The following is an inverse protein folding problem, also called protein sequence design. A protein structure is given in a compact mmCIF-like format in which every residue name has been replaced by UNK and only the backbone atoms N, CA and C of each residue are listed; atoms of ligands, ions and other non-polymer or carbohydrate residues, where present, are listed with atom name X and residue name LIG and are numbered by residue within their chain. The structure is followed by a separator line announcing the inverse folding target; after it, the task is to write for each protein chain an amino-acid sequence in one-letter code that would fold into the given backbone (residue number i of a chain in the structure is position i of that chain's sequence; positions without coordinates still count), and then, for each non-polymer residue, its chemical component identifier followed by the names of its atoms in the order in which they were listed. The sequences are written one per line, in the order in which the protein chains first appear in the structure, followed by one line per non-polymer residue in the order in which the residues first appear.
data_IF_818063614845
#
_entry.id   IF_818063614845
#
_cell.length_a   1.000
_cell.length_b   1.000
_cell.length_c   1.000
_cell.angle_alpha   90.00
_cell.angle_beta   90.00
_cell.angle_gamma   90.00
#
_symmetry.space_group_name_H-M   'P 1'
#
loop_
_entity.id
_entity.type
_entity.pdbx_description
1 polymer ?
#
# COMPACT_ATOMS: atom_id res chain seq x y z
N UNK A 1 21.24 5.58 -13.61
CA UNK A 1 20.28 4.35 -13.33
C UNK A 1 19.40 4.60 -13.16
N UNK A 2 18.26 4.69 -13.03
CA UNK A 2 17.30 5.19 -12.50
C UNK A 2 16.52 4.09 -11.46
N UNK A 3 15.75 4.98 -9.99
CA UNK A 3 15.19 3.93 -8.55
C UNK A 3 14.76 2.80 -9.11
N UNK A 4 14.07 2.80 -10.52
CA UNK A 4 12.90 1.49 -11.01
C UNK A 4 14.13 0.63 -11.50
N UNK A 5 14.82 1.13 -12.55
CA UNK A 5 15.91 0.05 -12.67
C UNK A 5 16.63 -0.75 -11.60
N UNK A 6 16.90 -0.48 -10.23
CA UNK A 6 17.24 -1.08 -9.24
C UNK A 6 16.34 -1.72 -8.65
N UNK A 7 14.67 -1.57 -8.56
CA UNK A 7 14.10 -2.63 -8.76
C UNK A 7 13.25 -3.33 -9.51
N UNK A 8 13.97 -3.17 -10.43
CA UNK A 8 13.60 -4.25 -11.92
C UNK A 8 14.71 -5.20 -12.06
N UNK A 9 15.75 -5.05 -12.05
CA UNK A 9 16.89 -6.06 -12.00
C UNK A 9 16.66 -7.05 -10.93
N UNK A 10 16.16 -6.65 -9.85
CA UNK A 10 15.51 -7.92 -8.38
C UNK A 10 14.48 -8.90 -8.99
N UNK A 11 13.92 -8.22 -9.66
CA UNK A 11 12.29 -8.62 -9.67
C UNK A 11 12.28 -9.79 -10.78
N UNK A 12 12.93 -10.13 -11.39
CA UNK A 12 13.47 -11.28 -12.78
C UNK A 12 13.28 -13.03 -12.30
N UNK A 13 13.60 -13.21 -10.92
CA UNK A 13 14.20 -13.97 -10.35
C UNK A 13 13.23 -15.25 -10.06
N UNK A 14 12.16 -15.06 -9.40
CA UNK A 14 10.86 -16.34 -9.24
C UNK A 14 9.58 -16.13 -9.15
N UNK A 15 9.07 -16.98 -9.54
CA UNK A 15 7.56 -17.26 -9.96
C UNK A 15 7.16 -18.42 -9.16
N UNK A 16 6.00 -18.68 -8.47
CA UNK A 16 4.87 -19.17 -7.87
C UNK A 16 3.74 -18.75 -7.32
N UNK A 17 2.65 -18.86 -7.50
CA UNK A 17 1.71 -19.85 -7.67
C UNK A 17 0.71 -20.48 -6.06
N UNK A 18 -0.29 -20.65 -5.89
CA UNK A 18 -1.56 -20.11 -6.14
C UNK A 18 -2.60 -20.70 -5.29
N UNK A 19 -3.91 -19.89 -4.87
CA UNK A 19 -4.77 -20.51 -4.54
C UNK A 19 -5.17 -20.52 -2.78
N UNK A 20 -6.65 -20.04 -2.44
CA UNK A 20 -8.13 -19.93 -3.20
C UNK A 20 -8.78 -19.37 -1.47
N UNK A 21 -9.50 -18.33 -1.90
CA UNK A 21 -10.71 -18.23 -1.26
C UNK A 21 -10.95 -18.18 0.44
N UNK A 22 -11.34 -17.22 1.05
CA UNK A 22 -12.61 -17.21 1.77
C UNK A 22 -13.29 -16.07 2.48
N UNK A 23 -14.49 -15.17 2.42
CA UNK A 23 -15.65 -14.17 2.21
C UNK A 23 -15.46 -14.52 3.81
N UNK A 24 -15.75 -13.40 4.73
CA UNK A 24 -16.15 -13.61 5.95
C UNK A 24 -16.11 -11.82 6.70
N UNK A 25 -17.36 -10.96 6.43
CA UNK A 25 -17.12 -9.96 7.23
C UNK A 25 -16.55 -9.47 8.13
N UNK A 26 -15.37 -8.60 8.37
CA UNK A 26 -14.30 -8.55 10.10
C UNK A 26 -15.13 -7.17 10.58
N UNK A 27 -15.86 -7.46 11.81
CA UNK A 27 -15.88 -6.28 12.52
C UNK A 27 -14.64 -5.84 13.41
N UNK A 28 -13.77 -5.00 12.37
CA UNK A 28 -12.65 -4.61 12.87
C UNK A 28 -12.34 -3.66 14.00
N UNK A 29 -11.96 -4.05 15.25
CA UNK A 29 -11.35 -3.55 16.63
C UNK A 29 -10.75 -2.66 16.42
N UNK A 30 -10.64 -1.07 16.48
CA UNK A 30 -9.93 -0.19 16.08
C UNK A 30 -9.56 0.38 17.55
N UNK A 31 -8.12 0.69 17.94
CA UNK A 31 -8.04 1.79 18.67
C UNK A 31 -7.36 2.61 18.01
N UNK A 32 -7.78 3.84 18.86
CA UNK A 32 -7.96 5.03 18.77
C UNK A 32 -6.29 5.74 19.28
N UNK A 33 -5.51 6.07 18.30
CA UNK A 33 -4.68 7.06 18.23
C UNK A 33 -4.66 8.38 18.04
N UNK A 34 -3.39 9.43 18.39
CA UNK A 34 -3.51 11.00 18.10
C UNK A 34 -3.33 10.80 17.12
N UNK A 35 -3.04 9.76 16.06
CA UNK A 35 -2.63 9.95 14.42
C UNK A 35 -3.85 8.97 13.29
N UNK A 36 -5.48 9.18 14.36
CA UNK A 36 -6.42 8.16 13.88
C UNK A 36 -6.11 7.21 14.24
N UNK A 37 -6.76 6.35 13.18
CA UNK A 37 -6.91 4.26 13.59
C UNK A 37 -5.99 3.85 13.60
N UNK A 38 -5.80 2.82 14.58
CA UNK A 38 -5.10 1.62 14.00
C UNK A 38 -6.07 0.54 14.35
N UNK A 39 -5.87 -0.51 13.30
CA UNK A 39 -6.21 -1.39 13.34
C UNK A 39 -5.47 -2.84 13.83
N UNK A 40 -6.44 -3.34 14.46
CA UNK A 40 -5.37 -4.96 14.72
C UNK A 40 -5.51 -6.22 13.84
N UNK A 41 -4.81 -5.69 12.73
CA UNK A 41 -5.13 -6.87 11.31
C UNK A 41 -3.89 -7.73 11.59
N UNK A 42 -4.32 -9.04 11.09
CA UNK A 42 -3.01 -9.92 10.71
C UNK A 42 -2.33 -9.36 9.74
N UNK A 43 -1.04 -9.79 9.61
CA UNK A 43 0.16 -9.89 8.31
C UNK A 43 -1.12 -9.59 7.13
N UNK A 44 -1.70 -11.08 7.04
CA UNK A 44 -2.57 -12.21 5.72
C UNK A 44 -3.50 -11.32 5.65
N UNK A 45 -4.00 -10.55 6.38
CA UNK A 45 -5.50 -9.77 6.44
C UNK A 45 -5.10 -8.07 5.42
N UNK A 46 -3.29 -8.16 6.10
CA UNK A 46 -2.89 -6.68 5.09
C UNK A 46 -2.74 -6.64 4.45
N UNK A 47 -2.00 -8.00 3.37
CA UNK A 47 -1.79 -8.79 2.53
C UNK A 47 -2.79 -8.49 1.48
N UNK A 48 -3.88 -8.92 1.84
CA UNK A 48 -5.35 -9.37 1.07
C UNK A 48 -5.72 -7.68 1.02
N UNK A 49 -5.77 -6.88 1.93
CA UNK A 49 -6.24 -5.95 1.47
C UNK A 49 -5.24 -5.10 0.28
N UNK A 50 -4.35 -5.16 0.29
CA UNK A 50 -3.17 -4.36 -0.52
C UNK A 50 -3.14 -5.33 -2.07
N UNK A 51 -3.61 -6.52 -1.73
CA UNK A 51 -3.94 -7.14 -3.25
C UNK A 51 -5.28 -6.90 -3.91
N UNK A 52 -6.32 -5.88 -3.03
CA UNK A 52 -7.36 -5.59 -3.72
C UNK A 52 -6.78 -4.32 -4.89
N UNK A 53 -5.91 -3.81 -4.09
CA UNK A 53 -4.84 -2.51 -5.14
C UNK A 53 -5.10 -2.88 -6.35
N UNK A 54 -5.44 -1.83 -7.29
CA UNK A 54 -4.48 -2.28 -8.56
C UNK A 54 -2.86 -2.18 -8.61
N UNK A 55 -2.57 -2.29 -9.77
CA UNK A 55 -1.06 -2.13 -10.03
C UNK A 55 -0.54 -0.62 -9.81
N UNK A 56 -1.26 0.49 -10.33
CA UNK A 56 -1.14 2.05 -10.47
C UNK A 56 -1.15 2.28 -8.54
N UNK A 57 -2.11 1.85 -8.22
CA UNK A 57 -2.71 1.94 -6.91
C UNK A 57 -1.59 1.58 -5.56
N UNK A 58 -0.48 0.23 -5.90
CA UNK A 58 0.26 -0.42 -5.18
C UNK A 58 1.44 0.38 -5.43
N UNK A 59 1.68 0.84 -6.26
CA UNK A 59 2.71 1.73 -6.91
C UNK A 59 2.80 2.97 -6.55
N UNK A 60 1.63 3.71 -6.06
CA UNK A 60 1.24 5.21 -5.63
C UNK A 60 1.54 4.60 -3.78
N UNK A 61 0.97 3.33 -3.19
CA UNK A 61 1.35 3.17 -1.70
C UNK A 61 2.25 3.00 -1.46
N UNK A 62 3.47 2.21 -1.67
CA UNK A 62 4.39 2.05 -1.84
C UNK A 62 5.47 3.84 -1.57
N UNK A 63 5.11 4.21 -2.41
CA UNK A 63 5.99 4.94 -3.09
C UNK A 63 5.37 6.32 -1.71
N UNK A 64 3.62 6.20 -1.15
CA UNK A 64 3.44 6.98 0.34
C UNK A 64 4.21 6.26 1.18
N UNK A 65 4.28 5.01 1.84
CA UNK A 65 4.43 4.15 2.52
C UNK A 65 5.84 4.26 2.90
N UNK A 66 6.88 4.85 1.85
CA UNK A 66 8.41 5.27 2.33
C UNK A 66 8.51 6.40 2.43
N UNK A 67 7.49 7.42 2.91
CA UNK A 67 7.15 8.75 3.46
C UNK A 67 7.81 9.54 2.38
N UNK A 68 7.02 9.62 1.12
CA UNK A 68 7.04 10.86 0.12
C UNK A 68 5.84 11.31 0.21
N UNK A 69 5.88 12.86 -0.24
CA UNK A 69 4.75 13.01 -0.66
C UNK A 69 3.86 13.03 -1.94
N UNK A 70 2.55 13.58 -2.04
CA UNK A 70 1.76 13.08 -3.14
C UNK A 70 2.43 13.82 -4.56
N UNK A 71 2.85 14.95 -4.11
CA UNK A 71 3.58 15.78 -5.82
C UNK A 71 4.66 15.05 -5.48
N UNK A 72 5.70 14.57 -4.98
CA UNK A 72 6.71 13.45 -5.29
C UNK A 72 6.24 12.15 -5.85
N UNK A 73 5.22 11.06 -5.42
CA UNK A 73 4.43 10.34 -5.78
C UNK A 73 4.27 10.48 -7.40
N UNK A 74 3.78 11.51 -7.34
CA UNK A 74 3.40 11.90 -9.14
C UNK A 74 4.77 12.31 -9.99
N UNK A 75 6.05 12.77 -9.49
CA UNK A 75 6.63 13.14 -10.34
C UNK A 75 7.38 11.55 -10.32
N UNK A 76 7.66 10.69 -9.68
CA UNK A 76 8.18 9.40 -9.85
C UNK A 76 7.77 8.46 -10.40
N UNK A 77 6.35 8.74 -10.53
CA UNK A 77 4.95 7.87 -11.65
C UNK A 77 4.94 8.40 -13.17
N UNK A 78 5.52 9.83 -13.19
CA UNK A 78 5.56 10.62 -14.03
C UNK A 78 4.28 10.98 -14.84
N UNK A 79 3.09 11.44 -13.97
CA UNK A 79 1.52 11.05 -13.89
C UNK A 79 1.38 12.75 -13.20
N UNK A 80 0.02 13.10 -14.03
CA UNK A 80 -0.80 14.66 -13.11
C UNK A 80 -0.60 13.98 -11.59
N UNK A 81 -0.50 15.69 -11.12
CA UNK A 81 -1.31 15.27 -9.41
C UNK A 81 -2.68 14.82 -9.36
N UNK A 82 -3.70 15.57 -9.79
CA UNK A 82 -4.65 14.71 -9.93
C UNK A 82 -4.75 13.51 -9.97
N UNK A 83 -4.58 12.56 -10.92
CA UNK A 83 -4.45 11.42 -10.89
C UNK A 83 -3.94 10.53 -9.68
N UNK A 84 -2.65 11.75 -9.68
CA UNK A 84 -1.77 10.59 -8.05
C UNK A 84 -2.98 10.68 -6.63
N UNK A 85 -3.50 12.10 -6.86
CA UNK A 85 -4.38 12.10 -6.04
C UNK A 85 -5.74 11.20 -5.75
N UNK A 86 -6.11 10.96 -6.96
CA UNK A 86 -7.25 9.80 -7.62
C UNK A 86 -6.88 8.68 -7.47
N UNK A 87 -5.63 7.91 -7.15
CA UNK A 87 -5.27 6.46 -6.73
C UNK A 87 -4.90 6.78 -5.25
N UNK A 88 -4.70 7.97 -4.70
CA UNK A 88 -4.21 8.20 -2.92
C UNK A 88 -5.93 8.08 -2.56
N UNK A 89 -6.54 8.69 -2.75
CA UNK A 89 -8.26 8.60 -2.74
C UNK A 89 -8.98 6.86 -2.97
N UNK A 90 -8.59 6.54 -3.94
CA UNK A 90 -8.47 5.02 -4.52
C UNK A 90 -8.32 4.07 -3.27
N UNK A 91 -6.91 4.45 -2.72
CA UNK A 91 -5.93 3.51 -1.78
C UNK A 91 -6.74 3.79 -0.37
N UNK A 92 -7.33 4.80 -0.17
CA UNK A 92 -7.75 5.21 1.17
C UNK A 92 -8.84 4.74 1.71
N UNK A 93 -9.92 4.67 0.16
CA UNK A 93 -10.93 4.06 0.91
C UNK A 93 -10.95 2.58 0.45
N UNK A 94 -10.07 2.01 -0.50
CA UNK A 94 -10.01 0.38 -0.20
C UNK A 94 -9.15 -0.42 1.02
N UNK A 95 -8.34 0.55 1.46
CA UNK A 95 -7.93 0.20 2.80
C UNK A 95 -7.92 0.65 4.29
N UNK A 96 -9.35 1.55 3.92
CA UNK A 96 -10.19 2.06 5.07
C UNK A 96 -9.45 3.24 5.81
N UNK A 97 -8.64 3.71 5.61
CA UNK A 97 -7.81 4.75 5.96
C UNK A 97 -8.27 5.93 5.41
N UNK A 98 -8.02 6.89 6.61
CA UNK A 98 -8.59 8.37 6.48
C UNK A 98 -7.42 9.53 6.04
N UNK A 99 -6.27 9.24 6.63
CA UNK A 99 -5.01 9.84 6.50
C UNK A 99 -3.35 8.91 6.34
N UNK A 100 -2.41 9.85 5.72
CA UNK A 100 -1.21 9.47 5.33
C UNK A 100 -0.89 8.75 6.67
N UNK A 101 -1.37 8.91 7.57
CA UNK A 101 -0.56 9.10 8.96
C UNK A 101 -1.12 7.09 9.17
N UNK A 102 -2.32 7.33 9.12
CA UNK A 102 -3.21 6.04 9.69
C UNK A 102 -2.45 4.84 8.54
N UNK A 103 -2.40 5.48 7.09
CA UNK A 103 -1.72 4.17 6.15
C UNK A 103 -0.64 3.79 6.74
N UNK A 104 0.81 5.09 6.92
CA UNK A 104 1.61 4.27 7.96
C UNK A 104 1.35 3.31 8.93
N UNK A 105 0.74 3.49 9.67
CA UNK A 105 0.82 2.90 10.95
C UNK A 105 0.05 1.64 11.02
N UNK A 106 -0.78 1.26 9.85
CA UNK A 106 -1.73 0.29 9.82
C UNK A 106 -0.55 -0.64 8.99
N UNK A 107 0.27 -0.11 8.10
CA UNK A 107 0.82 -0.74 7.08
C UNK A 107 2.19 -0.79 6.51
N UNK A 108 2.82 -0.22 7.48
CA UNK A 108 4.24 0.03 7.83
C UNK A 108 5.29 -1.38 7.43
N UNK A 109 5.14 -1.98 8.25
CA UNK A 109 5.28 -3.68 8.38
C UNK A 109 5.45 -3.96 6.41
N UNK A 110 4.75 -4.29 5.79
CA UNK A 110 4.39 -4.37 4.65
C UNK A 110 5.41 -3.45 3.43
N UNK A 111 6.38 -2.55 4.51
CA UNK A 111 7.70 -2.21 3.48
C UNK A 111 8.62 -2.78 3.84
N UNK A 112 9.18 -3.81 4.84
CA UNK A 112 9.81 -4.33 5.08
C UNK A 112 10.00 -6.11 4.77
N UNK A 113 8.79 -6.50 4.62
CA UNK A 113 8.60 -8.02 4.07
C UNK A 113 9.05 -8.08 2.79
N UNK A 114 9.20 -7.07 2.03
CA UNK A 114 9.86 -7.40 0.12
C UNK A 114 11.43 -7.55 0.41
N UNK A 115 12.17 -7.71 2.26
CA UNK A 115 13.81 -7.93 2.12
C UNK A 115 14.09 -9.59 1.84
N UNK A 116 13.10 -10.48 2.17
CA UNK A 116 13.56 -11.83 1.87
C UNK A 116 13.44 -12.66 0.87
#
# INVERSE_FOLDING_TARGET
MGFMDRIKVMLSKSKSESGDKDEKETTVTSSETRYGKKFNLTPDEKAKLVESLTPREKETFYILLGGYNLKEAAKQLNIRYSTANTYQTAIYKKLNVNSRAELIINFRDLYETREE
#
